data_IF_894744460664
#
_entry.id   IF_894744460664
#
_cell.length_a   1.000
_cell.length_b   1.000
_cell.length_c   1.000
_cell.angle_alpha   90.00
_cell.angle_beta   90.00
_cell.angle_gamma   90.00
#
_symmetry.space_group_name_H-M   'P 1'
#
loop_
_entity.id
_entity.type
_entity.pdbx_description
1 polymer ?
#
# COMPACT_ATOMS: atom_id res chain seq x y z
N UNK A 1 -4.82 -17.44 -21.70
CA UNK A 1 -4.92 -16.06 -21.74
C UNK A 1 -3.64 -15.33 -21.68
N UNK A 2 -3.39 -14.60 -22.74
CA UNK A 2 -2.27 -13.69 -22.55
C UNK A 2 -2.80 -12.51 -21.28
N UNK A 3 -1.94 -11.81 -20.44
CA UNK A 3 -2.71 -10.74 -19.55
C UNK A 3 -2.59 -9.75 -20.59
N UNK A 4 -4.25 -9.05 -20.33
CA UNK A 4 -4.09 -7.82 -21.36
C UNK A 4 -3.52 -6.35 -20.89
N UNK A 5 -2.62 -6.74 -19.64
CA UNK A 5 -1.72 -5.57 -19.35
C UNK A 5 -0.39 -5.68 -20.18
N UNK A 6 -0.09 -6.89 -20.79
CA UNK A 6 0.76 -7.48 -21.53
C UNK A 6 0.93 -6.43 -23.15
N UNK A 7 -0.39 -5.96 -23.52
CA UNK A 7 -0.22 -5.48 -24.55
C UNK A 7 -0.47 -4.02 -24.85
N UNK A 8 -0.40 -3.21 -23.56
CA UNK A 8 0.18 -1.75 -22.91
C UNK A 8 1.24 -1.49 -22.43
N UNK A 9 2.04 -2.63 -22.12
CA UNK A 9 2.89 -2.21 -21.54
C UNK A 9 4.52 -3.08 -21.35
N UNK A 10 5.37 -3.15 -22.46
CA UNK A 10 6.36 -4.18 -22.59
C UNK A 10 7.45 -4.66 -21.43
N UNK A 11 7.46 -4.12 -20.66
CA UNK A 11 8.39 -4.00 -19.64
C UNK A 11 8.22 -4.81 -18.10
N UNK A 12 8.39 -5.89 -17.30
CA UNK A 12 7.58 -6.02 -15.89
C UNK A 12 7.90 -4.64 -14.84
N UNK A 13 8.77 -4.16 -15.28
CA UNK A 13 8.55 -3.19 -14.33
C UNK A 13 7.32 -2.07 -14.44
N UNK A 14 7.30 -1.60 -16.16
CA UNK A 14 6.34 -1.05 -16.03
C UNK A 14 4.57 -1.24 -15.42
N UNK A 15 4.37 -2.61 -15.83
CA UNK A 15 3.39 -3.78 -15.58
C UNK A 15 3.47 -3.35 -14.17
N UNK A 16 4.35 -3.33 -13.15
CA UNK A 16 4.23 -3.18 -11.54
C UNK A 16 4.38 -1.80 -11.05
N UNK A 17 4.31 -1.00 -12.14
CA UNK A 17 4.31 0.78 -11.72
C UNK A 17 2.70 0.72 -11.60
N UNK A 18 2.02 0.23 -12.41
CA UNK A 18 0.76 1.03 -12.90
C UNK A 18 0.29 -0.24 -12.13
N UNK A 19 -0.14 -1.79 -12.21
CA UNK A 19 -0.44 -1.80 -10.34
C UNK A 19 -0.37 -1.74 -9.53
N UNK A 20 0.89 -1.00 -9.06
CA UNK A 20 0.94 -0.49 -7.49
C UNK A 20 0.48 0.99 -7.96
N UNK A 21 0.20 2.02 -8.77
CA UNK A 21 -0.70 2.79 -8.97
C UNK A 21 -2.24 2.28 -8.96
N UNK A 22 -2.26 1.32 -9.78
CA UNK A 22 -3.82 1.15 -9.35
C UNK A 22 -4.25 0.62 -7.74
N UNK A 23 -3.48 0.16 -6.74
CA UNK A 23 -3.33 -0.06 -5.51
C UNK A 23 -3.50 0.86 -4.58
N UNK A 24 -2.69 2.07 -5.04
CA UNK A 24 -2.72 3.47 -4.75
C UNK A 24 -4.43 4.12 -4.60
N UNK A 25 -4.52 4.14 -5.83
CA UNK A 25 -5.91 4.57 -6.31
C UNK A 25 -7.16 4.19 -5.38
N UNK A 26 -7.25 2.35 -5.05
CA UNK A 26 -8.17 1.72 -4.48
C UNK A 26 -8.00 2.07 -3.16
N UNK A 27 -6.51 2.26 -2.51
CA UNK A 27 -6.27 2.63 -1.07
C UNK A 27 -7.59 3.67 -0.72
N UNK A 28 -7.04 4.62 -1.44
CA UNK A 28 -7.63 6.54 -1.42
C UNK A 28 -9.09 5.78 -1.60
N UNK A 29 -9.74 5.47 -2.01
CA UNK A 29 -11.38 5.77 -2.25
C UNK A 29 -11.57 4.46 -1.19
N UNK A 30 -11.10 3.57 -1.06
CA UNK A 30 -11.63 2.72 0.41
C UNK A 30 -11.56 3.40 1.31
N UNK A 31 -10.01 4.14 1.85
CA UNK A 31 -9.76 5.10 2.60
C UNK A 31 -10.97 6.30 2.92
N UNK A 32 -11.11 6.82 2.33
CA UNK A 32 -12.14 8.41 1.78
C UNK A 32 -13.81 7.29 2.20
N UNK A 33 -13.79 6.40 1.73
CA UNK A 33 -15.17 5.93 1.82
C UNK A 33 -15.29 5.38 3.06
N UNK A 34 -14.33 4.67 3.66
CA UNK A 34 -14.48 4.45 5.29
C UNK A 34 -14.63 5.65 6.30
N UNK A 35 -13.85 6.61 6.36
CA UNK A 35 -14.13 7.87 6.84
C UNK A 35 -15.46 8.87 6.49
N UNK A 36 -15.98 8.99 5.19
CA UNK A 36 -17.13 9.63 5.03
C UNK A 36 -18.13 8.73 4.98
N UNK A 37 -18.32 7.62 4.87
CA UNK A 37 -19.52 6.66 4.79
C UNK A 37 -19.97 6.23 6.51
N UNK A 38 -18.64 5.67 6.65
CA UNK A 38 -18.41 4.55 7.80
C UNK A 38 -18.17 5.31 9.52
N UNK A 39 -17.99 7.28 8.50
CA UNK A 39 -17.34 7.22 10.28
C UNK A 39 -16.25 6.58 10.92
N UNK A 40 -15.50 6.25 10.39
CA UNK A 40 -14.07 5.54 11.25
C UNK A 40 -12.88 6.48 11.14
N UNK A 41 -12.60 6.34 12.29
CA UNK A 41 -11.13 6.91 12.46
C UNK A 41 -10.11 6.88 11.58
N UNK A 42 -9.19 7.90 11.13
CA UNK A 42 -7.73 7.40 10.41
C UNK A 42 -7.07 6.34 10.42
N UNK A 43 -6.77 5.84 12.09
CA UNK A 43 -5.91 4.38 11.83
C UNK A 43 -6.96 3.34 11.71
N UNK A 44 -8.08 3.15 12.03
CA UNK A 44 -9.04 1.72 11.47
C UNK A 44 -8.73 2.19 9.69
N UNK A 45 -9.62 3.46 9.53
CA UNK A 45 -9.66 3.74 7.76
C UNK A 45 -8.43 3.15 6.99
N UNK A 46 -7.52 3.82 7.20
CA UNK A 46 -5.80 2.90 6.98
C UNK A 46 -6.05 1.61 6.81
N UNK A 47 -5.97 1.01 8.08
CA UNK A 47 -5.79 -0.24 7.95
C UNK A 47 -6.74 -1.19 7.07
N UNK A 48 -7.90 -1.20 7.02
CA UNK A 48 -8.91 -1.59 6.49
C UNK A 48 -8.30 -1.08 4.61
N UNK A 49 -8.02 0.01 4.17
CA UNK A 49 -8.17 0.05 2.68
C UNK A 49 -6.83 -0.23 2.50
N UNK A 50 -5.59 -0.18 3.28
CA UNK A 50 -4.34 -0.84 2.63
C UNK A 50 -3.93 -2.35 2.32
N UNK A 51 -4.91 -2.31 3.86
CA UNK A 51 -4.71 -4.42 3.82
C UNK A 51 -5.55 -4.61 2.70
N UNK A 52 -6.53 -4.23 1.93
CA UNK A 52 -7.25 -4.62 0.85
C UNK A 52 -6.74 -4.30 -0.34
N UNK A 53 -5.82 -3.30 -0.54
CA UNK A 53 -5.31 -2.33 -1.50
C UNK A 53 -3.71 -3.54 -1.44
N UNK A 54 -3.40 -3.82 -0.98
CA UNK A 54 -1.98 -4.54 -0.94
C UNK A 54 -2.33 -6.05 -1.19
N UNK A 55 -3.76 -6.81 -0.85
CA UNK A 55 -3.62 -7.81 -0.80
C UNK A 55 -4.11 -8.43 -2.67
N UNK A 56 -5.21 -6.98 -2.72
CA UNK A 56 -5.18 -7.14 -4.03
C UNK A 56 -4.32 -7.00 -5.28
N UNK A 57 -3.68 -6.04 -4.75
CA UNK A 57 -1.99 -6.22 -5.52
C UNK A 57 -1.11 -7.55 -5.46
N UNK A 58 -1.14 -7.49 -4.65
CA UNK A 58 -0.53 -9.15 -4.33
C UNK A 58 -1.37 -10.33 -5.07
N UNK A 59 -1.98 -10.42 -4.85
CA UNK A 59 -2.90 -11.42 -5.96
C UNK A 59 -2.87 -11.17 -7.52
N UNK A 60 -3.45 -9.85 -7.78
CA UNK A 60 -3.04 -9.65 -9.60
C UNK A 60 -1.56 -10.05 -9.63
N UNK A 61 -0.40 -9.20 -9.04
CA UNK A 61 0.98 -9.44 -9.29
C UNK A 61 1.05 -10.66 -9.66
N UNK A 62 0.30 -11.99 -8.45
CA UNK A 62 0.73 -13.46 -8.93
C UNK A 62 0.01 -13.72 -9.99
N UNK A 63 -0.49 -13.22 -10.27
CA UNK A 63 -1.78 -14.23 -10.92
C UNK A 63 -1.13 -13.87 -12.54
N UNK A 64 -1.26 -12.31 -12.77
CA UNK A 64 -0.83 -11.27 -14.08
C UNK A 64 0.47 -11.40 -14.95
N UNK A 65 1.24 -11.52 -13.58
CA UNK A 65 3.26 -10.52 -13.61
C UNK A 65 3.65 -11.83 -13.44
N UNK A 66 4.10 -12.70 -12.46
CA UNK A 66 4.59 -14.14 -12.58
C UNK A 66 3.92 -15.27 -12.53
N UNK A 67 4.55 -15.93 -13.59
CA UNK A 67 4.20 -17.51 -13.73
C UNK A 67 4.38 -18.01 -12.33
N UNK A 68 3.84 -19.66 -12.27
CA UNK A 68 3.28 -20.44 -11.20
C UNK A 68 4.99 -20.76 -10.73
N UNK A 69 6.08 -20.35 -10.74
CA UNK A 69 6.96 -20.47 -10.40
C UNK A 69 7.60 -20.58 -8.51
N UNK A 70 7.81 -21.33 -8.16
CA UNK A 70 7.74 -22.05 -6.77
C UNK A 70 8.86 -20.93 -5.98
N UNK A 71 7.71 -20.02 -5.51
CA UNK A 71 8.34 -19.00 -4.25
C UNK A 71 7.72 -19.95 -3.31
N UNK A 72 8.75 -20.17 -2.32
CA UNK A 72 8.84 -20.89 -0.64
C UNK A 72 7.30 -20.16 0.30
N UNK A 73 6.74 -21.23 0.51
CA UNK A 73 5.17 -20.24 1.34
C UNK A 73 5.96 -19.78 2.22
N UNK A 74 7.18 -20.22 3.19
CA UNK A 74 7.60 -19.23 4.07
C UNK A 74 7.82 -18.04 3.56
N UNK A 75 8.41 -17.93 2.30
CA UNK A 75 9.05 -16.05 1.65
C UNK A 75 7.83 -15.36 1.68
N UNK A 76 6.83 -15.83 1.44
CA UNK A 76 5.44 -15.21 0.86
C UNK A 76 4.73 -15.06 2.13
N UNK A 77 4.83 -16.05 3.45
CA UNK A 77 4.26 -15.17 4.79
C UNK A 77 5.00 -14.10 5.26
N UNK A 78 6.57 -14.30 5.43
CA UNK A 78 7.23 -13.15 5.90
C UNK A 78 6.84 -11.75 5.16
N UNK A 79 6.87 -11.97 3.89
CA UNK A 79 6.55 -10.85 2.89
C UNK A 79 5.07 -10.02 3.29
N UNK A 80 4.09 -10.84 3.53
CA UNK A 80 3.18 -10.32 3.70
C UNK A 80 2.91 -10.16 5.73
N UNK A 81 3.28 -10.55 6.25
CA UNK A 81 3.68 -10.11 7.77
C UNK A 81 4.52 -8.61 7.53
N UNK A 82 5.11 -8.53 7.31
CA UNK A 82 6.01 -7.23 6.98
C UNK A 82 5.15 -6.13 6.40
N UNK A 83 4.73 -6.50 5.35
CA UNK A 83 3.58 -5.77 4.78
C UNK A 83 2.32 -5.25 5.64
N UNK A 84 1.73 -6.09 6.71
CA UNK A 84 0.84 -5.82 7.74
C UNK A 84 1.59 -5.17 8.85
N UNK A 85 2.45 -5.14 9.02
CA UNK A 85 3.44 -4.55 10.24
C UNK A 85 3.27 -3.13 9.79
N UNK A 86 3.74 -2.76 8.54
CA UNK A 86 4.08 -1.71 7.91
C UNK A 86 2.70 -0.59 7.95
N UNK A 87 1.66 -1.49 7.60
CA UNK A 87 0.26 -0.86 7.43
C UNK A 87 -0.50 -0.54 8.63
N UNK A 88 -0.17 -0.94 10.17
CA UNK A 88 -0.19 -0.85 11.23
C UNK A 88 0.21 0.46 12.22
N UNK A 89 2.13 0.15 10.92
CA UNK A 89 2.89 1.73 11.83
C UNK A 89 2.32 2.79 11.28
N UNK A 90 2.09 2.73 9.86
CA UNK A 90 1.67 3.89 8.87
C UNK A 90 0.60 4.14 9.30
N UNK A 91 -0.68 3.45 9.76
CA UNK A 91 -1.93 3.51 10.15
C UNK A 91 -1.80 4.98 11.34
N UNK A 92 -0.95 4.07 12.23
CA UNK A 92 -1.12 5.02 13.29
C UNK A 92 -0.06 6.62 13.35
N UNK A 93 0.99 6.52 12.39
CA UNK A 93 1.67 7.94 11.65
C UNK A 93 0.34 8.55 11.30
N UNK A 94 -0.33 7.74 10.16
CA UNK A 94 -1.44 8.83 9.59
C UNK A 94 -3.05 9.33 10.47
N UNK A 95 -2.72 8.71 11.26
CA UNK A 95 -3.93 9.06 12.58
C UNK A 95 -3.39 10.61 13.34
N UNK A 96 -1.93 10.08 13.52
CA UNK A 96 -1.36 11.13 14.60
C UNK A 96 -1.54 12.59 14.00
N UNK A 97 -1.01 12.58 12.53
CA UNK A 97 -0.93 13.44 11.69
C UNK A 97 -1.95 14.29 11.38
N UNK A 98 -2.95 13.36 11.78
CA UNK A 98 -4.59 13.91 10.94
C UNK A 98 -4.88 14.61 12.33
N UNK A 99 -4.59 13.85 13.32
CA UNK A 99 -5.22 14.69 14.82
C UNK A 99 -4.46 16.03 15.00
N UNK A 100 -2.77 16.34 14.52
CA UNK A 100 -2.26 17.56 14.98
C UNK A 100 -2.98 18.64 13.78
N UNK A 101 -2.79 18.08 12.50
CA UNK A 101 -3.78 18.59 11.31
C UNK A 101 -5.32 19.38 11.86
N UNK A 102 -5.88 18.77 12.59
CA UNK A 102 -7.80 18.70 13.16
C UNK A 102 -7.16 20.18 14.04
N UNK A 103 -6.28 20.13 14.84
CA UNK A 103 -6.17 21.24 16.30
C UNK A 103 -5.73 22.61 15.11
N UNK A 104 -5.13 22.44 14.09
CA UNK A 104 -4.70 23.99 13.16
C UNK A 104 -5.72 24.09 12.29
N UNK A 105 -6.68 23.56 12.22
CA UNK A 105 -7.79 23.73 10.91
C UNK A 105 -9.26 23.28 11.53
N UNK A 106 -10.11 24.09 11.14
CA UNK A 106 -11.72 23.80 10.72
C UNK A 106 -11.84 22.80 9.90
N UNK A 107 -11.17 22.12 8.90
CA UNK A 107 -11.92 21.15 8.10
C UNK A 107 -12.15 19.69 8.64
N UNK A 108 -13.50 19.66 7.56
CA UNK A 108 -13.71 18.25 7.71
C UNK A 108 -13.18 17.25 8.16
N UNK A 109 -13.18 16.47 9.01
CA UNK A 109 -12.32 15.03 9.44
C UNK A 109 -12.00 14.23 8.66
N UNK A 110 -13.04 14.23 7.27
CA UNK A 110 -12.22 13.60 5.94
C UNK A 110 -11.32 13.93 5.29
N UNK A 111 -11.43 15.35 5.16
CA UNK A 111 -10.51 16.13 3.91
C UNK A 111 -9.21 16.22 4.83
N UNK A 112 -8.71 16.32 6.61
CA UNK A 112 -7.82 16.28 7.63
C UNK A 112 -7.06 14.92 6.88
N UNK A 113 -7.79 14.11 7.26
CA UNK A 113 -7.61 12.55 7.29
C UNK A 113 -6.53 12.04 5.53
N UNK A 114 -7.48 12.44 4.35
CA UNK A 114 -7.06 12.53 3.42
C UNK A 114 -5.68 13.16 3.23
N UNK A 115 -5.56 14.82 3.54
CA UNK A 115 -4.34 15.52 3.21
C UNK A 115 -3.20 14.78 4.46
N UNK A 116 -3.19 14.12 5.49
CA UNK A 116 -2.46 13.29 6.76
C UNK A 116 -1.72 12.08 5.67
N UNK A 117 -2.90 11.70 5.08
CA UNK A 117 -2.42 10.23 4.01
C UNK A 117 -1.54 10.41 2.85
N UNK A 118 -2.05 12.07 2.23
CA UNK A 118 -1.12 12.38 1.30
C UNK A 118 0.56 12.73 1.37
N UNK A 119 0.87 13.43 3.10
CA UNK A 119 1.97 13.80 3.82
C UNK A 119 2.55 12.25 3.41
N UNK A 120 1.92 11.67 4.05
CA UNK A 120 2.70 10.47 5.34
C UNK A 120 2.92 9.38 3.83
N UNK A 121 1.78 8.90 3.07
CA UNK A 121 2.31 7.97 2.04
C UNK A 121 3.17 8.49 0.91
N UNK A 122 3.98 8.77 0.66
CA UNK A 122 5.35 8.86 -0.33
C UNK A 122 6.42 9.06 0.94
N UNK A 123 6.57 8.87 1.96
CA UNK A 123 7.65 8.86 2.65
C UNK A 123 7.25 7.27 3.25
N UNK A 124 5.91 6.60 3.59
CA UNK A 124 5.74 4.94 3.79
C UNK A 124 6.44 3.90 2.91
N UNK A 125 6.69 4.68 1.22
CA UNK A 125 6.59 4.19 0.56
C UNK A 125 8.39 4.64 0.02
N UNK A 126 9.32 5.39 0.24
CA UNK A 126 10.11 5.57 0.32
C UNK A 126 10.98 4.91 1.22
N UNK A 127 10.82 4.71 2.47
CA UNK A 127 11.01 3.79 3.68
C UNK A 127 10.97 2.33 3.10
N UNK A 128 9.87 1.96 2.81
CA UNK A 128 9.54 0.14 2.16
C UNK A 128 10.60 0.35 1.22
N UNK A 129 10.91 1.19 0.20
CA UNK A 129 11.53 1.20 -0.87
C UNK A 129 13.16 0.36 -0.52
N UNK A 130 13.71 1.08 0.19
CA UNK A 130 14.77 1.53 1.24
C UNK A 130 15.03 0.28 1.43
N UNK A 131 14.21 -0.32 2.36
CA UNK A 131 13.79 -1.64 3.53
C UNK A 131 14.46 -2.44 2.53
N UNK A 132 13.30 -2.34 1.44
CA UNK A 132 13.50 -3.84 0.59
C UNK A 132 14.29 -4.27 -0.64
N UNK A 133 15.40 -3.14 -0.71
CA UNK A 133 16.40 -3.02 -1.73
C UNK A 133 17.78 -3.18 -0.74
N UNK A 134 17.49 -2.89 0.62
CA UNK A 134 18.43 -3.37 2.01
C UNK A 134 18.63 -4.74 1.68
N UNK A 135 17.33 -5.64 2.22
CA UNK A 135 16.87 -7.27 1.98
C UNK A 135 17.56 -7.84 0.89
N UNK A 136 17.18 -6.93 -0.50
CA UNK A 136 17.66 -7.70 -1.76
C UNK A 136 18.81 -7.79 -1.60
N UNK A 137 19.85 -7.01 -1.58
CA UNK A 137 21.24 -7.24 -1.72
C UNK A 137 22.10 -7.84 -0.57
N UNK A 138 21.32 -7.99 0.67
CA UNK A 138 21.97 -9.05 1.66
C UNK A 138 21.98 -10.76 1.52
N UNK A 139 20.91 -10.61 0.66
CA UNK A 139 20.76 -11.92 0.29
C UNK A 139 21.31 -12.68 -1.33
N UNK A 140 21.87 -11.59 -1.47
CA UNK A 140 22.84 -11.74 -2.80
C UNK A 140 24.04 -12.28 -2.63
N UNK A 141 24.76 -12.89 -1.20
CA UNK A 141 26.22 -12.46 -0.50
C UNK A 141 25.84 -13.90 0.27
N UNK A 142 24.58 -14.65 -0.22
CA UNK A 142 24.89 -16.08 0.68
C UNK A 142 25.31 -16.94 -1.04
#
# INVERSE_FOLDING_TARGET
>A
MKPVISGLVSSRGGQFVLLSGFGWCLDFAIFYANIAWLGLQPAWANMISATVAAMTVFVIARWVIFDSGSRSFRSTIIYLAYTEFNIVVWALVISFVASLLHSWTSLATATVAVIAKIIVTPISLFLNFVVSRRLSRDGSNE
#
